data_IF_124918841946
#
_entry.id   IF_124918841946
#
_cell.length_a   1.000
_cell.length_b   1.000
_cell.length_c   1.000
_cell.angle_alpha   90.00
_cell.angle_beta   90.00
_cell.angle_gamma   90.00
#
_symmetry.space_group_name_H-M   'P 1'
#
loop_
_entity.id
_entity.type
_entity.pdbx_description
1 polymer ?
#
# COMPACT_ATOMS: atom_id res chain seq x y z
N UNK A 1 -14.35 -9.72 -74.00
CA UNK A 1 -13.00 -10.02 -73.19
C UNK A 1 -12.77 -9.03 -72.47
N UNK A 2 -12.26 -9.49 -71.38
CA UNK A 2 -11.04 -8.96 -70.08
C UNK A 2 -11.33 -7.78 -69.85
N UNK A 3 -11.85 -7.81 -68.30
CA UNK A 3 -11.16 -6.43 -67.42
C UNK A 3 -11.79 -6.39 -66.19
N UNK A 4 -11.22 -7.35 -65.13
CA UNK A 4 -11.42 -7.45 -63.88
C UNK A 4 -10.77 -6.13 -62.93
N UNK A 5 -11.69 -5.92 -62.16
CA UNK A 5 -11.09 -5.25 -61.17
C UNK A 5 -11.18 -5.83 -59.86
N UNK A 6 -10.13 -6.12 -59.46
CA UNK A 6 -9.87 -6.89 -58.07
C UNK A 6 -9.64 -5.46 -56.74
N UNK A 7 -11.14 -6.12 -56.29
CA UNK A 7 -11.26 -4.50 -55.07
C UNK A 7 -10.20 -5.56 -54.02
N UNK A 8 -9.38 -4.80 -53.49
CA UNK A 8 -8.22 -5.00 -52.33
C UNK A 8 -9.02 -5.16 -51.10
N UNK A 9 -9.44 -5.81 -50.55
CA UNK A 9 -10.17 -5.22 -49.02
C UNK A 9 -8.78 -5.45 -48.10
N UNK A 10 -8.65 -4.05 -47.75
CA UNK A 10 -7.06 -4.18 -47.08
C UNK A 10 -7.93 -3.36 -45.40
N UNK A 11 -8.27 -4.81 -44.63
CA UNK A 11 -8.68 -5.11 -43.31
C UNK A 11 -7.49 -4.26 -42.30
N UNK A 12 -7.39 -3.15 -42.49
CA UNK A 12 -6.53 -2.37 -41.28
C UNK A 12 -7.13 -2.98 -39.98
N UNK A 13 -6.59 -4.19 -39.00
CA UNK A 13 -6.32 -4.31 -38.05
C UNK A 13 -5.38 -3.08 -36.99
N UNK A 14 -6.45 -1.91 -36.43
CA UNK A 14 -6.11 -1.69 -35.14
C UNK A 14 -6.13 -2.32 -34.51
N UNK A 15 -4.81 -2.73 -33.82
CA UNK A 15 -4.70 -3.29 -32.41
C UNK A 15 -4.28 -2.37 -31.68
N UNK A 16 -5.45 -2.41 -30.54
CA UNK A 16 -5.47 -1.42 -29.59
C UNK A 16 -4.52 -2.26 -28.48
N UNK A 17 -3.25 -1.37 -28.18
CA UNK A 17 -2.72 -1.60 -27.21
C UNK A 17 -3.11 -1.10 -25.83
N UNK A 18 -4.62 -2.57 -25.19
CA UNK A 18 -4.83 -2.41 -24.31
C UNK A 18 -3.58 -2.11 -23.58
N UNK A 19 -2.93 -1.31 -23.11
CA UNK A 19 -2.16 -1.05 -21.35
C UNK A 19 -3.12 -2.08 -20.59
N UNK A 20 -2.72 -2.97 -19.98
CA UNK A 20 -3.46 -3.98 -18.92
C UNK A 20 -2.48 -3.29 -17.56
N UNK A 21 -3.28 -1.93 -17.17
CA UNK A 21 -3.02 -1.47 -15.78
C UNK A 21 -2.86 -2.81 -15.05
N UNK A 22 -1.76 -3.16 -13.79
CA UNK A 22 -1.43 -4.67 -13.58
C UNK A 22 -2.87 -4.18 -12.43
N UNK A 23 -3.67 -5.39 -12.56
CA UNK A 23 -4.69 -5.57 -12.06
C UNK A 23 -4.69 -6.22 -10.48
N UNK A 24 -4.53 -6.08 -9.71
CA UNK A 24 -4.69 -6.55 -8.18
C UNK A 24 -5.13 -7.85 -8.40
N UNK A 25 -4.14 -8.68 -8.26
CA UNK A 25 -4.83 -10.56 -8.31
C UNK A 25 -5.94 -10.82 -7.20
N UNK A 26 -7.10 -11.38 -7.31
CA UNK A 26 -8.31 -11.48 -7.39
C UNK A 26 -7.91 -12.35 -5.93
N UNK A 27 -6.79 -13.28 -5.41
CA UNK A 27 -6.20 -14.07 -4.61
C UNK A 27 -5.40 -13.82 -4.19
N UNK A 28 -4.39 -13.31 -2.88
CA UNK A 28 -3.23 -13.44 -2.53
C UNK A 28 -2.33 -14.47 -2.25
N UNK A 29 -1.68 -14.31 -2.12
CA UNK A 29 -0.58 -15.42 -1.95
C UNK A 29 -0.55 -16.28 -1.11
N UNK A 30 -1.31 -15.58 0.38
CA UNK A 30 -1.82 -16.08 1.49
C UNK A 30 -3.32 -16.62 1.51
N UNK A 31 -4.09 -16.57 0.48
CA UNK A 31 -5.40 -17.10 -0.14
C UNK A 31 -6.50 -16.14 0.21
N UNK A 32 -6.25 -14.65 0.84
CA UNK A 32 -7.23 -13.47 0.81
C UNK A 32 -7.85 -13.27 -0.51
N UNK A 33 -9.10 -12.66 -0.35
CA UNK A 33 -9.64 -12.09 -1.88
C UNK A 33 -9.58 -10.93 -1.85
N UNK A 34 -9.53 -10.73 -3.14
CA UNK A 34 -9.46 -8.97 -3.31
C UNK A 34 -11.11 -8.52 -2.91
N UNK A 35 -11.10 -7.16 -2.05
CA UNK A 35 -12.79 -7.00 -1.74
C UNK A 35 -13.06 -6.07 -2.42
N UNK A 36 -13.99 -5.82 -3.66
CA UNK A 36 -14.14 -5.11 -5.04
C UNK A 36 -14.80 -3.54 -3.99
N UNK A 37 -14.35 -2.77 -4.73
CA UNK A 37 -14.98 -1.14 -4.72
C UNK A 37 -14.35 -0.20 -3.53
N UNK A 38 -13.29 -1.13 -3.09
CA UNK A 38 -12.49 -0.29 -1.51
C UNK A 38 -12.37 1.29 -1.90
N UNK A 39 -12.50 1.68 -0.47
CA UNK A 39 -11.71 3.21 -0.78
C UNK A 39 -10.83 3.14 -0.59
N UNK A 40 -10.05 2.16 0.16
CA UNK A 40 -8.73 1.82 -0.15
C UNK A 40 -8.27 1.14 -1.23
N UNK A 41 -6.71 1.47 -1.44
CA UNK A 41 -6.17 1.16 -2.92
C UNK A 41 -6.53 -0.51 -2.93
N UNK A 42 -6.32 -1.34 -1.57
CA UNK A 42 -6.57 -2.40 -1.70
C UNK A 42 -6.82 -2.98 -0.58
N UNK A 43 -8.09 -4.07 -0.36
CA UNK A 43 -8.25 -4.62 0.93
C UNK A 43 -7.92 -5.97 0.31
N UNK A 44 -7.43 -6.75 1.02
CA UNK A 44 -7.75 -8.34 1.03
C UNK A 44 -8.21 -8.99 2.10
N UNK A 45 -9.75 -10.28 2.46
CA UNK A 45 -9.63 -10.48 3.54
C UNK A 45 -9.93 -11.68 3.23
N UNK A 46 -9.57 -12.78 4.41
CA UNK A 46 -9.99 -14.32 4.37
C UNK A 46 -11.43 -14.35 4.35
N UNK A 47 -11.99 -15.29 3.44
CA UNK A 47 -13.79 -15.63 3.28
C UNK A 47 -14.51 -15.87 4.60
N UNK A 48 -14.96 -14.93 4.98
CA UNK A 48 -16.44 -15.62 5.44
C UNK A 48 -15.68 -14.51 7.01
N UNK A 49 -14.85 -13.98 6.81
CA UNK A 49 -14.21 -13.14 7.86
C UNK A 49 -15.22 -12.01 8.26
N UNK A 50 -15.57 -12.12 9.63
CA UNK A 50 -16.40 -10.92 10.14
C UNK A 50 -15.34 -10.43 11.45
N UNK A 51 -15.41 -9.24 10.93
CA UNK A 51 -14.36 -7.94 12.05
C UNK A 51 -15.39 -7.30 13.15
N UNK A 52 -16.60 -7.77 12.76
CA UNK A 52 -17.59 -6.65 13.77
C UNK A 52 -17.70 -7.27 15.30
N UNK A 53 -16.94 -8.59 15.25
CA UNK A 53 -16.99 -9.67 16.69
C UNK A 53 -16.09 -8.93 17.11
N UNK A 54 -14.93 -7.50 16.88
CA UNK A 54 -13.74 -7.08 17.61
C UNK A 54 -14.42 -5.44 18.49
N UNK A 55 -14.90 -5.31 19.64
CA UNK A 55 -14.68 -4.46 19.94
C UNK A 55 -13.59 -3.13 20.57
N UNK A 56 -12.23 -4.24 20.54
CA UNK A 56 -11.33 -3.40 21.03
C UNK A 56 -10.21 -3.85 19.95
N UNK A 57 -9.29 -2.49 19.91
CA UNK A 57 -8.71 -2.30 19.37
C UNK A 57 -6.47 -2.56 19.65
N UNK A 58 -6.04 -3.46 19.39
CA UNK A 58 -4.66 -3.30 19.77
C UNK A 58 -3.68 -2.80 18.47
N UNK A 59 -2.84 -1.77 18.42
CA UNK A 59 -2.11 -1.29 17.44
C UNK A 59 -0.71 -1.61 17.81
N UNK A 60 -0.27 -2.32 16.62
CA UNK A 60 1.40 -2.96 17.10
C UNK A 60 1.61 -1.39 16.35
N UNK A 61 3.59 -1.15 16.61
CA UNK A 61 4.37 0.05 16.33
C UNK A 61 4.16 -0.85 15.04
N UNK A 62 4.30 0.36 14.37
CA UNK A 62 4.14 0.95 13.00
C UNK A 62 5.91 0.23 12.52
N UNK A 63 5.49 -0.61 11.54
CA UNK A 63 6.89 -1.20 11.04
C UNK A 63 7.72 0.00 9.53
N UNK A 64 8.90 0.80 9.83
CA UNK A 64 9.14 1.60 8.79
C UNK A 64 10.28 0.56 8.33
N UNK A 65 9.85 1.19 6.58
CA UNK A 65 11.29 0.74 5.82
C UNK A 65 11.36 1.82 4.91
N UNK A 66 12.54 2.11 4.23
CA UNK A 66 12.69 2.74 3.45
C UNK A 66 13.03 2.17 2.71
N UNK A 67 13.19 3.13 1.32
CA UNK A 67 13.13 2.29 -0.31
C UNK A 67 14.45 1.78 -0.31
N UNK A 68 14.79 0.97 -1.22
CA UNK A 68 16.39 0.67 -1.68
C UNK A 68 17.40 1.15 -1.81
N UNK A 69 18.32 1.20 -1.14
CA UNK A 69 19.72 2.22 -1.22
C UNK A 69 18.81 4.06 -0.82
N UNK A 70 17.73 4.63 -0.93
CA UNK A 70 17.19 5.95 -0.21
C UNK A 70 18.32 6.70 0.36
N UNK A 71 18.92 6.39 1.43
CA UNK A 71 20.01 7.27 1.87
C UNK A 71 21.28 7.56 0.94
N UNK A 72 21.58 6.73 0.67
CA UNK A 72 22.87 6.64 -0.66
C UNK A 72 22.33 7.66 -1.79
N UNK A 73 21.09 7.30 -2.29
CA UNK A 73 21.08 8.19 -3.67
C UNK A 73 20.73 9.42 -3.49
N UNK A 74 19.92 9.66 -2.16
CA UNK A 74 19.82 10.82 -1.35
C UNK A 74 21.06 12.12 -1.23
N UNK A 75 22.02 11.11 -0.47
CA UNK A 75 23.16 11.70 0.05
C UNK A 75 24.08 11.85 -1.33
N UNK A 76 24.37 11.42 -2.36
CA UNK A 76 24.49 11.55 -3.81
C UNK A 76 24.34 13.06 -4.32
N UNK A 77 23.13 13.93 -4.39
CA UNK A 77 22.34 14.48 -4.65
C UNK A 77 22.34 15.56 -3.80
N UNK A 78 22.72 15.65 -2.29
CA UNK A 78 22.24 16.71 -1.17
C UNK A 78 23.58 17.44 -0.69
N UNK A 79 23.49 18.60 -0.88
CA UNK A 79 25.01 19.10 -0.31
C UNK A 79 25.31 18.85 1.54
N UNK A 80 26.68 19.40 1.53
CA UNK A 80 27.13 18.20 2.40
C UNK A 80 26.66 18.69 4.12
N UNK A 81 25.96 19.62 3.92
CA UNK A 81 25.06 20.02 5.63
C UNK A 81 23.53 19.36 5.78
N UNK A 82 23.30 18.84 4.37
CA UNK A 82 21.52 18.42 4.05
C UNK A 82 21.96 16.84 3.91
N UNK A 83 22.82 16.25 3.88
CA UNK A 83 23.09 15.03 3.79
C UNK A 83 22.40 13.76 5.48
N UNK A 84 22.15 13.15 4.92
CA UNK A 84 21.01 12.32 6.07
C UNK A 84 22.47 11.23 6.86
N UNK A 85 22.14 11.10 7.90
CA UNK A 85 23.23 10.53 8.76
C UNK A 85 22.00 8.61 9.04
N UNK A 86 22.99 7.75 9.61
CA UNK A 86 22.12 7.21 9.77
C UNK A 86 21.11 7.16 11.36
N UNK A 87 21.65 7.97 12.06
CA UNK A 87 20.94 8.40 13.43
C UNK A 87 19.76 9.08 12.89
N UNK A 88 19.82 9.55 11.64
CA UNK A 88 18.57 10.68 10.89
C UNK A 88 17.80 9.74 10.61
N UNK A 89 18.05 8.58 9.89
CA UNK A 89 17.53 7.62 9.49
C UNK A 89 16.66 6.96 10.47
N UNK A 90 17.21 6.87 11.93
CA UNK A 90 16.23 5.80 12.98
C UNK A 90 15.56 7.15 13.61
N UNK A 91 15.94 7.99 13.80
CA UNK A 91 14.95 9.66 14.27
C UNK A 91 13.87 9.48 13.25
N UNK A 92 13.69 9.72 11.89
CA UNK A 92 12.74 9.39 10.91
C UNK A 92 11.93 8.35 11.30
N UNK A 93 12.46 6.81 11.08
CA UNK A 93 11.44 5.94 11.65
C UNK A 93 10.51 5.91 12.89
N UNK A 94 11.69 6.50 13.86
CA UNK A 94 10.67 6.22 15.39
C UNK A 94 9.83 7.83 14.79
N UNK A 95 9.79 9.03 14.40
CA UNK A 95 8.63 9.72 14.53
C UNK A 95 7.78 9.58 13.27
N UNK A 96 7.70 9.27 12.26
CA UNK A 96 6.92 8.52 11.35
C UNK A 96 6.37 7.35 12.06
N UNK A 97 6.87 6.20 12.72
CA UNK A 97 5.54 5.46 13.93
C UNK A 97 5.07 6.01 14.83
N UNK A 98 5.56 7.28 15.18
CA UNK A 98 4.57 7.40 16.11
C UNK A 98 3.56 8.71 15.79
N UNK A 99 3.52 9.30 14.77
CA UNK A 99 2.94 9.92 13.98
C UNK A 99 1.71 9.19 13.32
N UNK A 100 2.12 8.23 12.54
CA UNK A 100 1.01 7.09 12.28
C UNK A 100 0.17 6.30 13.58
N UNK A 101 0.90 6.31 14.71
CA UNK A 101 -0.05 5.67 15.59
C UNK A 101 -0.47 7.05 16.39
N UNK A 102 -0.39 7.82 16.53
CA UNK A 102 -1.31 8.77 16.87
C UNK A 102 -2.34 8.71 15.79
N UNK A 103 -2.31 9.29 14.76
CA UNK A 103 -3.56 9.34 13.60
C UNK A 103 -4.35 8.20 13.26
N UNK A 104 -3.78 7.10 13.41
CA UNK A 104 -4.71 5.69 13.12
C UNK A 104 -5.45 5.66 14.51
N UNK A 105 -4.51 5.94 16.29
CA UNK A 105 -5.34 5.96 16.85
C UNK A 105 -6.65 6.74 17.00
N UNK A 106 -6.89 7.97 16.75
CA UNK A 106 -7.33 8.83 16.50
C UNK A 106 -8.66 8.17 15.80
N UNK A 107 -8.15 8.11 14.21
CA UNK A 107 -9.34 7.97 13.49
C UNK A 107 -9.64 6.17 13.54
N UNK A 108 -9.17 5.81 14.52
CA UNK A 108 -9.76 3.84 15.37
C UNK A 108 -10.76 3.87 16.02
N UNK A 109 -10.85 5.14 16.88
CA UNK A 109 -11.51 5.45 18.05
C UNK A 109 -12.62 6.44 17.61
N UNK A 110 -12.39 6.98 16.67
CA UNK A 110 -14.01 8.00 16.03
C UNK A 110 -15.42 7.21 16.53
N UNK A 111 -15.47 5.83 16.55
CA UNK A 111 -16.74 5.24 16.31
C UNK A 111 -16.84 4.18 18.08
N UNK A 112 -16.02 5.06 18.76
CA UNK A 112 -16.15 4.54 20.46
C UNK A 112 -15.49 3.46 20.78
N UNK A 113 -14.51 2.89 19.57
CA UNK A 113 -13.60 1.42 19.81
C UNK A 113 -12.95 2.17 20.81
N UNK A 114 -12.27 1.16 21.88
CA UNK A 114 -11.49 0.95 22.89
C UNK A 114 -9.72 0.75 22.49
N UNK A 115 -8.81 1.33 22.48
CA UNK A 115 -7.87 1.01 22.41
C UNK A 115 -7.12 0.45 23.65
N UNK A 116 -6.07 -0.52 23.11
CA UNK A 116 -5.64 -1.28 24.37
C UNK A 116 -4.25 -1.93 23.92
N UNK A 117 -3.36 -2.43 25.16
CA UNK A 117 -2.06 -2.39 24.73
C UNK A 117 -1.81 -3.73 24.26
N UNK A 118 -2.11 -5.30 24.44
CA UNK A 118 -2.54 -6.25 24.26
C UNK A 118 -3.20 -7.09 23.74
N UNK A 119 -3.27 -7.96 23.07
CA UNK A 119 -4.25 -8.67 22.51
C UNK A 119 -5.05 -9.55 23.57
N UNK A 120 -6.32 -10.00 23.05
CA UNK A 120 -7.32 -10.99 23.57
C UNK A 120 -8.41 -11.28 23.25
N UNK A 121 -9.48 -11.69 23.74
CA UNK A 121 -10.46 -11.99 23.42
C UNK A 121 -11.55 -10.42 23.08
N UNK A 122 -11.75 -10.43 21.72
CA UNK A 122 -12.81 -9.39 21.24
C UNK A 122 -11.40 -8.18 21.06
N UNK A 123 -10.43 -8.53 20.80
CA UNK A 123 -9.38 -7.74 20.71
C UNK A 123 -8.86 -7.78 18.84
N UNK A 124 -8.78 -6.86 18.20
CA UNK A 124 -8.45 -6.95 16.74
C UNK A 124 -7.25 -6.28 16.58
N UNK A 125 -6.06 -7.04 16.84
CA UNK A 125 -4.56 -7.09 16.30
C UNK A 125 -4.55 -6.24 15.09
N UNK A 126 -4.01 -4.76 15.30
CA UNK A 126 -3.43 -4.49 13.50
C UNK A 126 -1.92 -4.36 13.95
N UNK A 127 -1.20 -4.44 12.83
CA UNK A 127 0.37 -4.59 12.62
C UNK A 127 0.33 -3.26 10.92
N UNK A 128 0.73 -2.39 11.23
CA UNK A 128 0.80 -1.40 10.60
C UNK A 128 2.46 -1.54 9.65
N UNK A 129 2.60 -1.25 8.67
CA UNK A 129 3.74 -1.23 8.06
C UNK A 129 3.60 0.22 6.79
N UNK A 130 4.72 0.41 7.13
CA UNK A 130 5.12 1.78 5.75
C UNK A 130 6.61 1.32 5.08
N UNK A 131 6.37 0.47 3.99
CA UNK A 131 7.27 0.14 3.12
C UNK A 131 7.71 1.13 1.78
N UNK A 132 9.39 1.09 1.60
CA UNK A 132 9.61 1.71 0.40
C UNK A 132 9.35 3.49 0.84
N UNK A 133 9.36 3.71 2.10
CA UNK A 133 9.53 5.54 2.31
C UNK A 133 11.08 5.80 1.43
N UNK A 134 10.31 6.65 0.70
CA UNK A 134 11.11 7.71 0.06
C UNK A 134 10.71 9.51 0.60
N UNK A 135 11.79 10.04 1.49
CA UNK A 135 11.47 11.74 1.22
C UNK A 135 11.89 12.30 0.16
N UNK A 136 10.82 13.19 -0.36
CA UNK A 136 10.89 13.74 -1.58
C UNK A 136 10.90 15.27 -0.74
N UNK A 137 11.27 16.71 -1.54
CA UNK A 137 11.02 17.41 -1.14
C UNK A 137 10.05 18.52 -1.91
#
# INVERSE_FOLDING_TARGET
MLKGSFIFLSIVLLAACATNKPSLPPVSADGLHLVPDSKLAAVYMKPGADLSQYSKIALLDTYVSFAKNWKRDHNEEAAFGEQVSDKDMQKIRKNVSAEFTREMTRVLTKDGREMVAKGGAGVLILRPAIINLEITQ
#
